data_IF_428967106608
#
_entry.id   IF_428967106608
#
_cell.length_a   1.000
_cell.length_b   1.000
_cell.length_c   1.000
_cell.angle_alpha   90.00
_cell.angle_beta   90.00
_cell.angle_gamma   90.00
#
_symmetry.space_group_name_H-M   'P 1'
#
loop_
_entity.id
_entity.type
_entity.pdbx_description
1 polymer ?
#
# COMPACT_ATOMS: atom_id res chain seq x y z
N UNK A 1 8.52 -1.49 21.77
CA UNK A 1 7.56 -2.44 21.63
C UNK A 1 6.53 -1.22 20.82
N UNK A 2 5.96 -2.04 19.91
CA UNK A 2 4.91 -1.39 19.20
C UNK A 2 3.68 -1.84 19.47
N UNK A 3 2.80 -1.04 19.96
CA UNK A 3 1.69 -0.45 20.46
C UNK A 3 0.80 -0.26 19.11
N UNK A 4 -0.04 -1.19 18.63
CA UNK A 4 -1.07 -0.91 17.86
C UNK A 4 -2.60 -0.82 18.09
N UNK A 5 -3.06 0.08 17.94
CA UNK A 5 -4.37 0.80 18.04
C UNK A 5 -5.36 0.41 16.37
N UNK A 6 -6.52 -0.02 17.01
CA UNK A 6 -7.66 -0.33 16.13
C UNK A 6 -8.07 1.00 15.63
N UNK A 7 -8.43 1.39 14.34
CA UNK A 7 -8.56 3.02 13.91
C UNK A 7 -10.26 2.95 13.93
N UNK A 8 -10.92 1.93 13.72
CA UNK A 8 -12.61 1.87 14.01
C UNK A 8 -12.85 1.03 15.04
N UNK A 9 -14.10 1.62 15.82
CA UNK A 9 -14.55 0.92 17.80
C UNK A 9 -16.02 0.17 16.92
N UNK A 10 -16.70 1.14 15.65
CA UNK A 10 -17.60 0.83 15.06
C UNK A 10 -18.10 -0.36 14.88
N UNK A 11 -19.13 -1.42 14.29
CA UNK A 11 -19.02 -3.03 13.86
C UNK A 11 -18.93 -2.28 12.20
N UNK A 12 -18.30 -3.48 11.79
CA UNK A 12 -18.04 -3.65 10.10
C UNK A 12 -18.90 -4.51 9.13
N UNK A 13 -19.51 -5.84 10.23
CA UNK A 13 -20.42 -5.87 9.49
C UNK A 13 -21.77 -6.62 10.43
N UNK A 14 -22.83 -5.98 9.67
CA UNK A 14 -23.95 -5.77 10.60
C UNK A 14 -25.23 -7.18 9.44
N UNK A 15 -25.65 -8.02 10.01
CA UNK A 15 -26.85 -9.18 9.66
C UNK A 15 -27.22 -9.88 10.36
N UNK A 16 -27.18 -10.16 11.77
CA UNK A 16 -27.83 -10.71 12.58
C UNK A 16 -26.98 -9.99 13.88
N UNK A 17 -25.81 -10.63 13.53
CA UNK A 17 -24.46 -10.09 15.12
C UNK A 17 -24.15 -9.12 14.70
N UNK A 18 -23.98 -8.00 14.83
CA UNK A 18 -22.89 -6.74 14.87
C UNK A 18 -21.26 -7.10 15.56
N UNK A 19 -20.41 -7.11 14.09
CA UNK A 19 -19.09 -7.40 14.73
C UNK A 19 -18.56 -6.39 14.22
N UNK A 20 -17.13 -6.45 15.02
CA UNK A 20 -16.12 -5.67 14.54
C UNK A 20 -14.66 -6.78 13.82
N UNK A 21 -14.78 -6.71 12.79
CA UNK A 21 -14.08 -8.33 11.84
C UNK A 21 -13.13 -7.21 11.18
N UNK A 22 -13.24 -6.02 10.55
CA UNK A 22 -12.48 -5.43 9.69
C UNK A 22 -11.79 -4.13 10.32
N UNK A 23 -10.34 -4.18 10.52
CA UNK A 23 -9.74 -3.06 11.40
C UNK A 23 -8.34 -2.62 10.73
N UNK A 24 -8.23 -1.22 10.85
CA UNK A 24 -6.93 -0.81 10.10
C UNK A 24 -6.08 -0.79 11.68
N UNK A 25 -4.53 -1.05 11.46
CA UNK A 25 -4.32 -1.10 12.93
C UNK A 25 -3.11 0.15 12.55
N UNK A 26 -3.25 1.10 13.15
CA UNK A 26 -2.09 2.16 13.28
C UNK A 26 -1.30 1.99 14.50
N UNK A 27 -0.08 2.55 15.07
CA UNK A 27 0.96 2.32 15.69
C UNK A 27 1.73 4.14 16.01
N UNK A 28 0.58 4.66 16.14
CA UNK A 28 0.32 6.52 15.96
C UNK A 28 -0.89 6.97 16.83
N UNK A 29 -0.74 7.76 18.03
CA UNK A 29 -2.18 8.22 18.23
C UNK A 29 -2.60 9.31 17.49
N UNK A 30 -4.19 9.34 17.09
CA UNK A 30 -4.96 10.43 16.86
C UNK A 30 -4.99 11.09 16.02
N UNK A 31 -3.79 10.81 14.70
CA UNK A 31 -3.41 11.25 13.52
C UNK A 31 -4.42 10.74 12.40
N UNK A 32 -5.40 10.79 12.48
CA UNK A 32 -6.45 9.53 11.38
C UNK A 32 -8.01 10.29 11.68
N UNK A 33 -8.94 10.29 10.50
CA UNK A 33 -10.12 10.47 10.69
C UNK A 33 -10.92 8.92 10.19
N UNK A 34 -11.74 8.26 10.55
CA UNK A 34 -12.33 7.56 9.99
C UNK A 34 -13.45 7.26 9.74
N UNK A 35 -14.08 6.77 8.57
CA UNK A 35 -15.47 6.43 7.88
C UNK A 35 -16.13 4.61 7.85
N UNK A 36 -17.33 4.63 8.56
CA UNK A 36 -17.50 3.25 7.80
C UNK A 36 -18.43 3.28 6.71
N UNK A 37 -18.34 2.86 5.67
CA UNK A 37 -19.41 3.06 4.07
C UNK A 37 -20.24 2.03 4.40
N UNK A 38 -21.22 2.22 4.98
CA UNK A 38 -22.66 1.42 4.62
C UNK A 38 -23.17 1.53 3.60
N UNK A 39 -23.35 0.14 2.71
CA UNK A 39 -23.88 0.23 2.07
C UNK A 39 -24.43 -1.60 1.33
N UNK A 40 -25.71 -1.46 0.84
CA UNK A 40 -26.55 -2.42 0.76
C UNK A 40 -26.35 -3.67 -0.15
N UNK A 41 -25.07 -3.46 -0.89
CA UNK A 41 -24.37 -4.36 -1.49
C UNK A 41 -24.13 -5.74 -1.05
N UNK A 42 -23.11 -5.64 0.41
CA UNK A 42 -22.68 -6.65 1.38
C UNK A 42 -23.29 -6.31 2.95
N UNK A 43 -23.08 -7.34 3.27
CA UNK A 43 -23.21 -7.84 4.84
C UNK A 43 -22.24 -7.31 5.54
N UNK A 44 -20.84 -7.36 4.66
CA UNK A 44 -19.53 -6.35 5.52
C UNK A 44 -19.36 -5.18 4.86
N UNK A 45 -19.27 -4.19 5.75
CA UNK A 45 -19.58 -2.36 5.49
C UNK A 45 -17.98 -2.03 4.94
N UNK A 46 -17.51 -1.11 4.42
CA UNK A 46 -16.59 -0.53 3.66
C UNK A 46 -16.21 0.40 5.12
N UNK A 47 -14.18 0.69 4.78
CA UNK A 47 -13.52 1.57 5.45
C UNK A 47 -12.67 2.46 4.81
N UNK A 48 -13.20 3.63 5.40
CA UNK A 48 -11.94 4.81 4.39
C UNK A 48 -11.43 5.05 5.83
N UNK A 49 -9.92 5.26 5.76
CA UNK A 49 -9.31 5.89 6.89
C UNK A 49 -8.57 7.13 6.07
N UNK A 50 -8.45 8.25 6.63
CA UNK A 50 -7.71 9.34 5.75
C UNK A 50 -6.63 9.81 7.07
N UNK A 51 -5.39 9.71 6.83
CA UNK A 51 -4.42 10.08 7.64
C UNK A 51 -4.28 11.43 7.52
N UNK A 52 -4.15 12.20 8.98
CA UNK A 52 -3.99 13.64 8.86
C UNK A 52 -2.76 14.38 8.74
N UNK A 53 -1.78 13.04 8.93
CA UNK A 53 -0.35 13.75 8.61
C UNK A 53 -0.54 14.82 7.58
N UNK A 54 0.01 16.14 7.78
CA UNK A 54 0.64 17.17 7.02
C UNK A 54 2.13 16.37 7.09
N UNK A 55 2.24 15.91 6.33
CA UNK A 55 3.52 15.34 6.22
C UNK A 55 4.83 16.74 6.23
N UNK A 56 5.57 16.98 7.35
CA UNK A 56 6.75 18.19 7.45
C UNK A 56 7.36 18.20 6.44
N UNK A 57 6.96 18.84 5.58
CA UNK A 57 8.23 18.81 3.99
C UNK A 57 9.73 18.82 3.97
N UNK A 58 10.17 19.01 4.57
CA UNK A 58 11.40 18.96 5.27
C UNK A 58 11.90 17.39 5.77
N UNK A 59 11.22 16.71 6.43
CA UNK A 59 11.91 15.15 7.04
C UNK A 59 11.89 14.43 5.57
N UNK A 60 12.82 13.67 5.47
CA UNK A 60 13.81 12.84 4.91
C UNK A 60 12.16 12.06 4.17
N UNK A 61 12.07 11.86 2.53
CA UNK A 61 11.49 10.89 1.48
C UNK A 61 10.51 10.02 2.47
N UNK A 62 9.63 10.28 2.77
CA UNK A 62 8.25 9.75 2.83
C UNK A 62 8.09 8.21 2.32
N UNK A 63 8.31 7.33 2.41
CA UNK A 63 7.78 6.16 1.79
C UNK A 63 6.45 6.37 0.76
N UNK A 64 6.70 6.17 -0.15
CA UNK A 64 5.47 6.14 -1.32
C UNK A 64 4.83 5.43 -1.27
N UNK A 65 3.56 5.60 -0.64
CA UNK A 65 2.59 4.42 -0.63
C UNK A 65 1.97 4.50 -2.15
N UNK A 66 2.58 3.58 -2.38
CA UNK A 66 1.86 2.86 -3.98
C UNK A 66 0.80 1.70 -4.25
N UNK A 67 -0.58 2.55 -4.48
CA UNK A 67 -1.72 1.20 -4.83
C UNK A 67 -1.73 1.02 -6.04
N UNK A 68 -0.70 0.18 -6.03
CA UNK A 68 -1.07 -0.76 -7.30
C UNK A 68 -2.18 -1.73 -7.58
N UNK A 69 -3.06 -1.85 -8.61
CA UNK A 69 -4.05 -2.63 -8.52
C UNK A 69 -4.20 -3.09 -9.60
N UNK A 70 -4.26 -4.62 -9.67
CA UNK A 70 -3.90 -5.56 -10.63
C UNK A 70 -5.28 -6.54 -10.65
N UNK A 71 -5.98 -5.93 -12.06
CA UNK A 71 -7.60 -6.16 -12.65
C UNK A 71 -7.05 -7.16 -13.58
N UNK A 72 -6.30 -8.63 -14.01
CA UNK A 72 -6.73 -9.42 -14.55
C UNK A 72 -6.23 -10.49 -13.90
N UNK A 73 -6.98 -11.36 -14.38
CA UNK A 73 -6.91 -13.15 -14.04
C UNK A 73 -5.58 -13.36 -14.30
N UNK A 74 -5.43 -13.40 -15.49
CA UNK A 74 -3.85 -14.11 -16.17
C UNK A 74 -2.58 -13.08 -15.00
N UNK A 75 -2.69 -12.00 -15.28
CA UNK A 75 -1.94 -11.42 -14.12
C UNK A 75 -1.92 -11.29 -12.68
N UNK A 76 -2.86 -12.32 -12.13
CA UNK A 76 -2.61 -12.24 -10.45
C UNK A 76 -2.16 -13.51 -10.84
N UNK A 77 -2.49 -14.99 -11.50
CA UNK A 77 -1.91 -15.50 -12.23
C UNK A 77 -0.23 -15.71 -12.21
N UNK A 78 0.05 -14.77 -12.47
CA UNK A 78 1.55 -14.46 -13.22
C UNK A 78 2.28 -14.00 -11.64
N UNK A 79 1.70 -13.20 -11.17
CA UNK A 79 1.97 -12.63 -9.71
C UNK A 79 2.11 -14.08 -8.67
N UNK A 80 1.12 -15.19 -8.59
CA UNK A 80 1.42 -15.81 -7.58
C UNK A 80 3.05 -16.91 -8.05
N UNK A 81 2.96 -16.91 -9.21
CA UNK A 81 3.94 -18.17 -9.75
C UNK A 81 4.72 -16.74 -9.15
N UNK A 82 5.37 -15.82 -9.35
CA UNK A 82 6.39 -15.16 -9.50
C UNK A 82 6.90 -14.97 -7.72
N UNK A 83 5.77 -14.87 -6.82
CA UNK A 83 6.17 -14.93 -5.49
C UNK A 83 6.37 -16.09 -4.92
N UNK A 84 5.91 -17.21 -5.52
CA UNK A 84 6.12 -18.65 -5.39
C UNK A 84 7.90 -19.20 -6.08
N UNK A 85 8.66 -18.39 -6.77
CA UNK A 85 9.70 -18.78 -7.00
C UNK A 85 11.00 -17.58 -6.71
N UNK A 86 10.51 -16.56 -5.46
CA UNK A 86 11.10 -16.20 -4.86
C UNK A 86 11.88 -16.85 -3.94
N UNK A 87 13.26 -16.63 -4.11
CA UNK A 87 14.47 -17.13 -3.20
C UNK A 87 14.82 -16.63 -1.59
N UNK A 88 13.30 -17.31 -0.44
CA UNK A 88 13.68 -16.16 0.41
C UNK A 88 14.28 -16.58 1.54
N UNK A 89 14.99 -17.74 1.30
CA UNK A 89 16.02 -18.09 2.11
C UNK A 89 17.30 -17.34 2.44
N UNK A 90 17.14 -16.09 1.51
CA UNK A 90 17.93 -15.54 2.06
C UNK A 90 17.82 -14.20 3.33
N UNK A 91 16.03 -13.55 2.62
CA UNK A 91 15.72 -13.06 4.21
C UNK A 91 15.70 -14.09 5.65
N UNK A 92 15.16 -15.30 5.35
CA UNK A 92 15.35 -15.98 6.41
C UNK A 92 16.70 -16.42 7.15
N UNK A 93 17.98 -16.75 6.43
CA UNK A 93 19.23 -16.32 6.77
C UNK A 93 20.05 -15.19 7.32
N UNK A 94 19.05 -14.16 6.88
CA UNK A 94 19.77 -12.55 7.45
C UNK A 94 19.67 -12.41 8.91
N UNK A 95 20.73 -12.18 9.90
CA UNK A 95 20.76 -12.07 10.93
C UNK A 95 20.26 -10.60 11.19
N UNK A 96 20.18 -9.54 10.52
CA UNK A 96 20.06 -8.01 10.90
C UNK A 96 18.69 -8.20 10.38
N UNK A 97 18.10 -7.15 11.29
CA UNK A 97 16.70 -7.27 10.63
C UNK A 97 16.19 -5.87 9.60
N UNK A 98 17.38 -5.16 9.48
CA UNK A 98 16.92 -4.01 8.55
C UNK A 98 17.48 -4.80 7.56
N UNK A 99 18.69 -5.53 7.23
CA UNK A 99 18.72 -6.17 5.55
C UNK A 99 17.46 -7.10 5.55
N UNK A 100 17.41 -8.10 5.97
CA UNK A 100 16.01 -9.14 5.87
C UNK A 100 15.05 -8.33 5.76
N UNK A 101 14.77 -7.20 6.09
CA UNK A 101 13.45 -5.96 5.39
C UNK A 101 13.79 -5.37 4.00
N UNK A 102 14.86 -5.24 4.11
CA UNK A 102 15.34 -4.65 2.74
C UNK A 102 14.95 -5.71 1.58
N UNK A 103 15.86 -6.84 2.03
CA UNK A 103 15.67 -7.79 0.48
C UNK A 103 14.06 -8.60 0.46
N UNK A 104 13.32 -8.45 1.43
CA UNK A 104 11.59 -8.39 1.42
C UNK A 104 11.71 -7.66 0.54
N UNK A 105 11.21 -6.49 1.04
CA UNK A 105 10.44 -5.18 0.11
C UNK A 105 11.34 -4.95 -1.08
N UNK A 106 12.43 -5.61 -1.42
CA UNK A 106 12.89 -5.51 -3.03
C UNK A 106 12.31 -6.43 -3.73
N UNK A 107 12.42 -7.72 -3.53
CA UNK A 107 12.03 -8.60 -4.27
C UNK A 107 10.59 -8.49 -4.09
N UNK A 108 9.57 -8.42 -3.12
CA UNK A 108 8.88 -7.96 -3.24
C UNK A 108 7.83 -6.76 -4.67
N UNK A 109 8.87 -5.34 -4.22
CA UNK A 109 8.74 -4.35 -5.05
C UNK A 109 8.80 -4.59 -6.62
N UNK A 110 10.12 -5.60 -6.94
CA UNK A 110 10.59 -6.18 -8.63
C UNK A 110 9.38 -7.29 -8.84
N UNK A 111 8.67 -8.04 -8.20
CA UNK A 111 7.60 -8.69 -8.89
C UNK A 111 6.48 -8.20 -8.93
N UNK A 112 5.92 -6.73 -8.22
CA UNK A 112 4.93 -5.89 -8.39
C UNK A 112 5.09 -5.23 -9.23
N UNK A 113 6.55 -4.79 -9.85
CA UNK A 113 7.14 -3.71 -11.02
C UNK A 113 6.60 -4.14 -12.19
N UNK A 114 6.67 -5.59 -12.72
CA UNK A 114 6.48 -6.96 -13.57
C UNK A 114 5.45 -6.73 -14.06
N UNK A 115 4.87 -6.97 -12.95
CA UNK A 115 2.87 -6.76 -13.34
C UNK A 115 2.13 -5.32 -13.24
N UNK A 116 2.51 -4.58 -13.07
CA UNK A 116 1.97 -3.23 -13.35
C UNK A 116 2.52 -2.35 -14.25
N UNK A 117 3.21 -2.32 -14.56
CA UNK A 117 4.51 -1.94 -15.58
C UNK A 117 4.64 -2.75 -16.82
N UNK A 118 4.16 -2.96 -17.80
CA UNK A 118 4.60 -3.34 -18.92
C UNK A 118 6.15 -2.17 -19.08
N UNK A 119 7.31 -3.61 -18.93
CA UNK A 119 8.19 -2.85 -19.39
C UNK A 119 8.30 -2.54 -21.02
N UNK A 120 8.18 -1.46 -21.38
CA UNK A 120 7.92 -1.05 -23.07
C UNK A 120 9.79 -1.94 -23.29
N UNK A 121 9.37 -2.94 -24.36
CA UNK A 121 10.67 -3.71 -25.13
C UNK A 121 11.31 -2.75 -25.68
N UNK A 122 12.17 -2.14 -24.81
CA UNK A 122 13.70 -1.31 -25.49
C UNK A 122 13.49 -0.14 -24.77
N UNK A 123 12.81 -0.06 -23.58
CA UNK A 123 12.69 1.20 -23.21
C UNK A 123 14.05 1.93 -21.73
N UNK A 124 14.79 2.69 -22.46
CA UNK A 124 15.76 3.05 -21.58
C UNK A 124 15.14 3.71 -20.14
N UNK A 125 15.43 3.49 -19.01
CA UNK A 125 14.96 4.28 -17.92
C UNK A 125 15.66 5.71 -18.03
N UNK A 126 14.73 6.53 -18.88
CA UNK A 126 15.19 8.28 -18.59
C UNK A 126 14.37 8.34 -17.58
N UNK A 127 15.16 8.88 -16.74
CA UNK A 127 14.75 10.24 -15.43
C UNK A 127 14.10 11.44 -16.23
N UNK A 128 12.71 11.06 -16.26
CA UNK A 128 12.45 12.28 -16.61
C UNK A 128 12.11 13.45 -14.88
N UNK A 129 13.48 14.50 -15.64
CA UNK A 129 13.88 15.36 -15.05
C UNK A 129 12.33 16.27 -15.53
N UNK A 130 11.21 16.07 -14.27
CA UNK A 130 10.22 17.09 -14.97
C UNK A 130 10.70 18.70 -14.01
N UNK A 131 11.16 19.19 -15.39
CA UNK A 131 11.30 20.43 -15.22
C UNK A 131 10.19 21.87 -15.86
N UNK A 132 9.49 22.54 -15.22
CA UNK A 132 8.46 23.81 -15.52
C UNK A 132 7.49 23.37 -16.07
N UNK A 133 6.21 23.68 -15.35
CA UNK A 133 5.26 24.89 -16.19
C UNK A 133 4.56 25.46 -15.55
N UNK A 134 5.11 26.23 -15.46
CA UNK A 134 4.57 28.05 -15.12
C UNK A 134 3.88 28.01 -16.59
N UNK A 135 2.61 28.52 -16.77
CA UNK A 135 2.24 29.02 -17.91
C UNK A 135 0.34 29.55 -16.80
N UNK A 136 0.37 31.16 -16.84
CA UNK A 136 -0.84 31.65 -16.56
C UNK A 136 -1.65 31.80 -17.74
N UNK A 137 -2.72 32.25 -17.11
CA UNK A 137 -3.79 33.08 -17.85
C UNK A 137 -4.91 34.05 -17.09
N UNK A 138 -4.76 34.88 -17.05
CA UNK A 138 -5.31 36.12 -16.63
C UNK A 138 -6.92 36.36 -17.67
N UNK A 139 -7.91 36.59 -17.97
CA UNK A 139 -8.04 38.49 -17.36
C UNK A 139 -8.36 38.98 -15.97
#
# INVERSE_FOLDING_TARGET
>A
MYEFYPTVEVATRERQIKSLIYNIFVNFDNDYEYKVLKEDISDHHGQMVDFMHSFDSSAEKLPCVMKIRVFSRDKLAQLNIDLGNICWERVFQSEDVDSAYNIFTESLVQTFKSIAFPLQPGGSITEEKHNNIECRRNP
#
